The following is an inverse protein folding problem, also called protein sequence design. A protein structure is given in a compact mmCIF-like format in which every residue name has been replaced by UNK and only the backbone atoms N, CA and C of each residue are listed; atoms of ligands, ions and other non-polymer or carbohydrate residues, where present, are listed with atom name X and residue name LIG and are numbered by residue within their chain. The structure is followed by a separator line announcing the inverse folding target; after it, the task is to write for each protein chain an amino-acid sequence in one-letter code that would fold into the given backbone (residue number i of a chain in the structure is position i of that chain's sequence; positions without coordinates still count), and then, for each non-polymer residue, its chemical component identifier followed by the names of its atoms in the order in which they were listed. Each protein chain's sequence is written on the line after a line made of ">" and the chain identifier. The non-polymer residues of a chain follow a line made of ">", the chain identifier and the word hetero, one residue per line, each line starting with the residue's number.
data_IF_055914732082
#
_entry.id   IF_055914732082
#
_cell.length_a   1.000
_cell.length_b   1.000
_cell.length_c   1.000
_cell.angle_alpha   90.00
_cell.angle_beta   90.00
_cell.angle_gamma   90.00
#
_symmetry.space_group_name_H-M   'P 1'
#
loop_
_entity.id
_entity.type
_entity.pdbx_description
1 polymer ?
#
# COMPACT_ATOMS: atom_id res chain seq x y z
N UNK A 1 7.52 7.19 4.93
CA UNK A 1 7.22 6.69 3.55
C UNK A 1 6.35 6.18 3.01
N UNK A 2 6.11 6.22 1.77
CA UNK A 2 5.15 5.95 1.35
C UNK A 2 5.39 5.36 -0.65
N UNK A 3 5.03 3.81 -0.30
CA UNK A 3 5.33 2.88 -1.65
C UNK A 3 4.54 3.09 -2.38
N UNK A 4 4.12 3.65 -3.63
CA UNK A 4 3.18 3.65 -4.28
C UNK A 4 2.93 2.34 -5.44
N UNK A 5 1.86 1.38 -5.82
CA UNK A 5 1.80 0.45 -7.01
C UNK A 5 0.45 1.15 -7.59
N UNK A 6 0.85 0.95 -9.10
CA UNK A 6 0.02 0.69 -9.72
C UNK A 6 -1.01 -0.30 -10.11
N UNK A 7 -0.74 -1.47 -9.48
CA UNK A 7 -1.59 -2.84 -9.14
C UNK A 7 -1.56 -3.47 -7.94
N UNK A 8 -2.63 -3.88 -7.46
CA UNK A 8 -2.86 -4.54 -6.50
C UNK A 8 -2.72 -6.23 -6.74
N UNK A 9 -1.88 -6.55 -7.89
CA UNK A 9 -1.59 -7.75 -8.42
C UNK A 9 -0.43 -8.32 -6.85
N UNK A 10 -0.31 -9.55 -6.37
CA UNK A 10 -0.05 -10.55 -5.76
C UNK A 10 1.57 -10.11 -5.62
N UNK A 11 2.49 -10.12 -7.02
CA UNK A 11 4.05 -9.74 -7.19
C UNK A 11 4.11 -8.09 -6.54
N UNK A 12 2.91 -6.96 -7.53
CA UNK A 12 3.47 -5.71 -6.81
C UNK A 12 3.44 -5.69 -5.54
N UNK A 13 2.31 -6.40 -4.78
CA UNK A 13 2.17 -5.83 -3.45
C UNK A 13 3.10 -6.43 -2.98
N UNK A 14 3.72 -8.01 -2.80
CA UNK A 14 5.02 -8.19 -2.20
C UNK A 14 5.90 -7.61 -2.43
N UNK A 15 6.62 -7.38 -3.27
CA UNK A 15 7.30 -6.33 -4.05
C UNK A 15 7.49 -5.35 -3.13
N UNK A 16 6.32 -4.27 -3.07
CA UNK A 16 6.41 -3.00 -1.73
C UNK A 16 6.11 -3.28 -0.41
N UNK A 17 5.69 -4.66 -0.29
CA UNK A 17 5.87 -4.25 1.03
C UNK A 17 7.64 -4.84 1.50
N UNK A 18 8.04 -5.62 0.57
CA UNK A 18 9.62 -5.44 0.39
C UNK A 18 10.44 -4.35 0.54
N UNK A 19 10.24 -3.44 -0.13
CA UNK A 19 10.92 -2.10 -0.21
C UNK A 19 10.55 -1.28 0.98
N UNK A 20 9.15 -1.24 1.57
CA UNK A 20 8.93 -0.77 2.20
C UNK A 20 10.19 -1.19 3.69
N UNK A 21 10.35 -2.71 3.65
CA UNK A 21 10.99 -3.21 5.00
C UNK A 21 12.74 -2.75 4.74
N UNK A 22 12.67 -2.49 3.55
CA UNK A 22 14.32 -2.85 3.62
C UNK A 22 14.88 -0.83 2.95
N UNK A 23 13.46 -0.24 2.60
CA UNK A 23 13.67 2.00 2.55
C UNK A 23 12.84 2.11 3.72
N UNK A 24 12.19 1.39 4.34
CA UNK A 24 11.49 2.43 5.46
C UNK A 24 12.25 2.14 6.63
N UNK A 25 13.41 1.85 6.91
CA UNK A 25 13.88 1.84 8.23
C UNK A 25 14.33 3.26 8.94
N UNK A 26 13.93 3.05 10.37
CA UNK A 26 14.26 4.31 11.15
C UNK A 26 12.58 4.25 11.53
N UNK A 27 12.79 5.68 12.47
CA UNK A 27 11.32 6.79 13.16
C UNK A 27 10.30 6.97 11.98
N UNK A 28 10.67 5.86 10.65
CA UNK A 28 9.41 6.69 9.58
C UNK A 28 8.17 5.44 9.38
N UNK A 29 7.07 6.08 9.38
CA UNK A 29 5.68 5.79 9.30
C UNK A 29 5.59 4.89 8.06
N UNK A 30 5.68 3.14 8.12
CA UNK A 30 5.47 3.02 6.56
C UNK A 30 4.24 3.07 6.03
N UNK A 31 3.94 3.29 4.72
CA UNK A 31 2.60 3.36 3.98
C UNK A 31 2.82 2.93 2.26
N UNK A 32 1.95 1.74 2.42
CA UNK A 32 1.70 0.90 0.83
C UNK A 32 0.28 1.65 0.47
N UNK A 33 0.60 2.33 -1.16
CA UNK A 33 -0.23 3.26 -1.41
C UNK A 33 -0.73 2.42 -2.50
N UNK A 34 -2.01 1.87 -2.60
CA UNK A 34 -2.75 0.93 -4.05
C UNK A 34 -3.87 1.15 -4.34
N UNK A 35 -3.99 1.03 -5.59
CA UNK A 35 -5.06 1.14 -6.39
C UNK A 35 -6.57 0.66 -5.59
N UNK A 36 -7.56 1.47 -5.66
CA UNK A 36 -8.81 1.32 -4.62
C UNK A 36 -9.64 0.20 -5.64
N UNK A 37 -9.80 0.10 -6.99
CA UNK A 37 -10.50 -0.44 -7.61
C UNK A 37 -9.79 -2.01 -7.96
N UNK A 38 -10.73 -2.70 -7.70
CA UNK A 38 -10.23 -4.35 -6.99
C UNK A 38 -10.37 -4.89 -5.79
N UNK A 39 -10.24 -5.94 -5.46
CA UNK A 39 -10.14 -6.88 -4.58
C UNK A 39 -8.58 -6.92 -3.89
N UNK A 40 -8.41 -6.65 -2.56
CA UNK A 40 -7.59 -6.94 -2.09
C UNK A 40 -7.09 -8.74 -1.52
N UNK A 41 -6.00 -8.66 -1.69
CA UNK A 41 -5.76 -10.26 -0.73
C UNK A 41 -6.37 -10.43 0.17
N UNK A 42 -6.91 -11.52 0.67
CA UNK A 42 -7.65 -11.80 2.05
C UNK A 42 -6.98 -11.52 2.96
N UNK A 43 -5.75 -12.05 3.32
CA UNK A 43 -5.23 -11.97 4.11
C UNK A 43 -3.83 -10.60 4.19
N UNK A 44 -4.34 -9.86 3.54
CA UNK A 44 -3.20 -8.41 3.11
C UNK A 44 -3.48 -7.14 4.27
N UNK A 45 -4.44 -7.30 5.04
CA UNK A 45 -4.75 -6.24 6.09
C UNK A 45 -4.11 -6.92 7.65
N UNK A 46 -4.25 -8.23 7.47
CA UNK A 46 -3.39 -8.72 8.66
C UNK A 46 -1.99 -9.12 8.65
N UNK A 47 -1.45 -9.28 7.27
CA UNK A 47 0.07 -9.17 6.43
C UNK A 47 0.31 -7.43 7.47
N UNK A 48 -0.45 -6.21 7.44
CA UNK A 48 0.14 -5.10 7.00
C UNK A 48 -0.01 -4.31 8.05
N UNK A 49 -0.88 -4.99 9.46
CA UNK A 49 -1.05 -4.57 10.41
C UNK A 49 0.13 -5.18 11.50
N UNK A 50 0.66 -6.59 10.88
CA UNK A 50 1.37 -7.25 11.76
C UNK A 50 2.91 -6.36 11.48
N UNK A 51 3.15 -5.85 10.26
CA UNK A 51 4.77 -5.38 9.88
C UNK A 51 4.48 -4.20 10.65
N UNK A 52 3.33 -3.65 11.07
CA UNK A 52 3.38 -1.82 11.29
C UNK A 52 3.36 -1.62 10.12
N UNK A 53 2.86 -1.58 8.40
CA UNK A 53 2.64 -1.21 7.29
C UNK A 53 1.32 -0.32 7.53
N UNK A 54 0.93 0.53 6.72
CA UNK A 54 -0.52 1.40 6.91
C UNK A 54 -0.92 0.90 5.58
N UNK A 55 -2.23 0.99 5.43
CA UNK A 55 -2.91 0.63 3.67
C UNK A 55 -3.39 2.07 3.68
N UNK A 56 -3.24 2.56 2.12
CA UNK A 56 -3.95 3.90 1.77
C UNK A 56 -4.14 3.26 0.37
N UNK A 57 -5.73 3.42 -0.17
CA UNK A 57 -6.19 3.25 -1.24
C UNK A 57 -6.66 4.58 -2.15
N UNK A 58 -5.99 4.51 -3.01
CA UNK A 58 -6.42 5.73 -3.95
C UNK A 58 -6.95 5.40 -5.20
N UNK A 59 -7.75 6.48 -5.80
CA UNK A 59 -8.48 6.55 -7.36
C UNK A 59 -7.97 7.72 -8.00
N UNK A 60 -7.95 7.19 -9.37
CA UNK A 60 -6.99 8.69 -10.16
C UNK A 60 -8.77 8.89 -11.31
N UNK A 61 -8.84 10.35 -10.67
CA UNK A 61 -9.92 10.92 -11.35
C UNK A 61 -9.64 11.82 -12.27
N UNK A 62 -9.85 12.32 -13.59
CA UNK A 62 -9.86 13.39 -14.78
C UNK A 62 -8.61 14.12 -14.59
N UNK A 63 -8.71 14.89 -13.51
CA UNK A 63 -7.40 15.41 -13.25
C UNK A 63 -6.59 15.82 -11.79
N UNK A 64 -7.22 14.66 -10.77
CA UNK A 64 -6.55 14.63 -9.59
C UNK A 64 -6.82 13.48 -8.68
N UNK A 65 -5.89 13.05 -8.05
CA UNK A 65 -5.99 12.00 -7.05
C UNK A 65 -6.65 12.11 -5.55
N UNK A 66 -7.43 10.85 -5.79
CA UNK A 66 -8.01 11.44 -4.16
C UNK A 66 -7.57 10.18 -3.61
N UNK A 67 -7.31 10.04 -1.57
CA UNK A 67 -6.72 9.20 -0.96
C UNK A 67 -8.25 8.89 0.39
N UNK A 68 -8.19 7.23 -0.09
CA UNK A 68 -9.39 7.29 1.19
C UNK A 68 -8.79 6.72 2.39
N UNK A 69 -8.98 6.66 3.73
CA UNK A 69 -9.05 5.72 4.91
C UNK A 69 -9.73 4.95 4.99
N UNK A 70 -10.21 3.75 4.80
CA UNK A 70 -10.95 2.67 5.52
C UNK A 70 -10.47 2.29 7.51
#
# INVERSE_FOLDING_TARGET
>A
MYEVKTSIDRSCVYGGIGQLMVHGNGDCRRVLVLPADGELLADLSAALDALGIELVRYRLGAASVKFGHS
#
